data_IF_220728931205
#
_entry.id   IF_220728931205
#
_cell.length_a   1.000
_cell.length_b   1.000
_cell.length_c   1.000
_cell.angle_alpha   90.00
_cell.angle_beta   90.00
_cell.angle_gamma   90.00
#
_symmetry.space_group_name_H-M   'P 1'
#
loop_
_entity.id
_entity.type
_entity.pdbx_description
1 polymer ?
#
# COMPACT_ATOMS: atom_id res chain seq x y z
N UNK A 1 -5.34 23.78 -12.98
CA UNK A 1 -5.39 22.40 -12.58
C UNK A 1 -4.70 21.69 -12.98
N UNK A 2 -4.10 21.13 -11.48
CA UNK A 2 -3.91 20.34 -10.92
C UNK A 2 -2.72 20.13 -9.71
N UNK A 3 -3.68 20.98 -8.94
CA UNK A 3 -3.44 21.02 -7.65
C UNK A 3 -3.40 19.85 -6.31
N UNK A 4 -3.87 19.05 -6.96
CA UNK A 4 -3.99 17.71 -6.26
C UNK A 4 -3.61 16.68 -6.45
N UNK A 5 -2.39 16.72 -7.47
CA UNK A 5 -1.68 15.42 -7.82
C UNK A 5 -0.21 15.52 -6.91
N UNK A 6 -0.18 17.20 -6.72
CA UNK A 6 1.48 17.34 -5.61
C UNK A 6 0.63 17.14 -3.71
N UNK A 7 -0.61 17.16 -3.99
CA UNK A 7 -0.97 16.87 -2.70
C UNK A 7 -0.37 15.47 -1.87
N UNK A 8 0.13 15.86 -0.54
CA UNK A 8 0.68 14.84 -0.06
C UNK A 8 -0.32 13.44 0.52
N UNK A 9 -1.70 14.05 0.30
CA UNK A 9 -2.85 12.52 0.49
C UNK A 9 -2.90 11.62 -0.69
N UNK A 10 -2.26 12.46 -1.92
CA UNK A 10 -2.41 11.30 -3.20
C UNK A 10 -1.03 10.72 -3.23
N UNK A 11 -0.25 11.16 -2.88
CA UNK A 11 1.20 10.26 -2.79
C UNK A 11 0.96 9.07 -1.90
N UNK A 12 0.38 9.90 -0.61
CA UNK A 12 -0.15 8.34 0.17
C UNK A 12 -1.04 7.68 -0.11
N UNK A 13 -2.08 7.58 -0.93
CA UNK A 13 -2.77 7.02 -1.42
C UNK A 13 -1.98 6.24 -2.62
N UNK A 14 -1.43 6.47 -3.58
CA UNK A 14 0.08 5.98 -4.36
C UNK A 14 0.84 4.69 -4.00
N UNK A 15 1.46 5.28 -2.80
CA UNK A 15 2.26 3.91 -2.05
C UNK A 15 1.33 3.03 -1.29
N UNK A 16 -0.14 3.03 -0.58
CA UNK A 16 -0.79 2.44 -0.53
C UNK A 16 -1.08 1.49 -1.45
N UNK A 17 -1.80 2.16 -2.83
CA UNK A 17 -1.60 1.07 -3.95
C UNK A 17 -0.40 0.05 -4.06
N UNK A 18 0.43 1.04 -4.13
CA UNK A 18 1.60 -0.14 -4.54
C UNK A 18 1.77 -1.13 -3.46
N UNK A 19 1.44 -0.86 -2.43
CA UNK A 19 2.07 -1.97 -1.27
C UNK A 19 1.11 -3.23 -1.66
N UNK A 20 -0.49 -2.58 -1.91
CA UNK A 20 -1.54 -3.75 -2.50
C UNK A 20 -1.02 -4.58 -3.41
N UNK A 21 -0.59 -3.70 -4.75
CA UNK A 21 -0.08 -4.77 -5.43
C UNK A 21 0.83 -5.79 -5.33
N UNK A 22 1.74 -5.49 -4.36
CA UNK A 22 2.47 -6.38 -4.00
C UNK A 22 1.98 -7.75 -3.23
N UNK A 23 1.06 -7.75 -2.06
CA UNK A 23 0.69 -8.25 -1.77
C UNK A 23 -0.86 -9.08 -2.57
N UNK A 24 -1.20 -8.25 -3.82
CA UNK A 24 -2.55 -9.24 -4.77
C UNK A 24 -1.26 -10.27 -5.33
N UNK A 25 0.06 -9.41 -5.81
CA UNK A 25 1.14 -10.67 -6.48
C UNK A 25 1.21 -11.68 -5.74
N UNK A 26 1.98 -10.96 -4.45
CA UNK A 26 2.47 -12.28 -3.60
C UNK A 26 0.87 -13.44 -3.61
N UNK A 27 -0.09 -12.98 -3.19
CA UNK A 27 -1.40 -14.02 -2.99
C UNK A 27 -1.46 -14.70 -4.18
N UNK A 28 -1.27 -13.95 -5.82
CA UNK A 28 -2.01 -14.81 -6.80
C UNK A 28 -0.53 -16.18 -7.12
N UNK A 29 0.68 -15.27 -6.57
CA UNK A 29 1.75 -16.86 -6.89
C UNK A 29 1.87 -17.65 -5.71
N UNK A 30 1.24 -17.44 -4.32
CA UNK A 30 0.52 -18.58 -3.50
C UNK A 30 -0.40 -19.45 -3.89
N UNK A 31 -1.49 -18.83 -4.38
CA UNK A 31 -2.36 -19.58 -5.45
C UNK A 31 -1.70 -20.11 -6.57
N UNK A 32 -0.99 -20.50 -6.94
CA UNK A 32 -0.37 -20.24 -8.34
C UNK A 32 -1.21 -20.18 -9.92
N UNK A 33 -2.10 -18.40 -9.49
CA UNK A 33 -2.60 -17.94 -10.40
C UNK A 33 -1.96 -17.22 -10.95
N UNK A 34 -0.73 -17.06 -10.30
CA UNK A 34 0.07 -15.87 -11.21
C UNK A 34 1.50 -16.43 -11.31
N UNK A 35 2.12 -16.72 -12.45
CA UNK A 35 3.44 -17.11 -12.71
C UNK A 35 4.53 -16.43 -12.25
N UNK A 36 5.71 -17.01 -11.80
CA UNK A 36 6.90 -16.06 -11.39
C UNK A 36 7.41 -14.82 -12.16
N UNK A 37 7.50 -15.04 -13.14
CA UNK A 37 8.29 -14.04 -14.21
C UNK A 37 7.43 -12.90 -13.87
N UNK A 38 5.46 -13.11 -14.01
CA UNK A 38 4.84 -12.17 -13.80
C UNK A 38 4.57 -11.22 -12.36
N UNK A 39 5.02 -12.03 -11.33
CA UNK A 39 5.66 -12.08 -9.92
C UNK A 39 6.15 -10.45 -10.05
N UNK A 40 7.93 -11.25 -10.31
CA UNK A 40 8.97 -10.38 -10.78
C UNK A 40 8.36 -8.88 -11.01
N UNK A 41 7.46 -8.83 -12.14
CA UNK A 41 7.39 -7.58 -12.92
C UNK A 41 6.60 -7.00 -11.89
N UNK A 42 5.55 -7.31 -11.42
CA UNK A 42 4.67 -7.03 -10.41
C UNK A 42 5.56 -6.41 -9.64
N UNK A 43 6.32 -6.73 -8.83
CA UNK A 43 7.29 -6.26 -7.51
C UNK A 43 8.04 -5.51 -8.31
N UNK A 44 8.56 -5.32 -9.40
CA UNK A 44 9.58 -4.29 -9.76
C UNK A 44 9.18 -3.18 -9.87
N UNK A 45 7.75 -3.40 -10.80
CA UNK A 45 7.07 -1.97 -11.12
C UNK A 45 5.88 -1.51 -10.05
N UNK A 46 5.95 -2.48 -8.38
CA UNK A 46 5.47 -1.46 -7.51
C UNK A 46 6.64 -1.06 -6.52
N UNK A 47 7.60 -1.75 -6.59
CA UNK A 47 9.13 -0.92 -6.09
C UNK A 47 8.65 0.22 -6.69
N UNK A 48 9.39 0.47 -8.06
CA UNK A 48 9.75 1.55 -8.68
C UNK A 48 8.24 2.47 -8.82
N UNK A 49 6.88 2.12 -8.19
CA UNK A 49 5.68 2.99 -8.37
C UNK A 49 5.92 3.91 -6.76
N UNK A 50 6.40 2.86 -5.76
CA UNK A 50 6.55 3.42 -4.58
C UNK A 50 7.61 4.50 -4.38
N UNK A 51 8.41 4.00 -4.78
CA UNK A 51 9.83 4.74 -4.77
C UNK A 51 9.66 6.05 -5.77
N UNK A 52 9.15 5.88 -6.67
CA UNK A 52 8.66 7.52 -7.14
C UNK A 52 7.84 8.19 -6.56
N UNK A 53 7.01 7.67 -5.87
CA UNK A 53 6.09 8.48 -5.31
C UNK A 53 6.39 9.09 -3.80
N UNK A 54 7.18 8.31 -3.09
CA UNK A 54 7.97 8.65 -2.12
C UNK A 54 8.90 10.23 -2.49
N UNK A 55 9.86 9.39 -3.34
CA UNK A 55 10.32 11.03 -3.52
C UNK A 55 10.21 12.07 -3.90
N UNK A 56 9.00 12.11 -4.67
CA UNK A 56 7.83 13.24 -5.08
C UNK A 56 7.30 13.60 -3.49
N UNK A 57 6.75 12.89 -2.84
CA UNK A 57 6.05 13.40 -1.58
C UNK A 57 7.13 14.22 -0.47
N UNK A 58 8.17 13.37 -0.77
CA UNK A 58 9.69 14.08 0.12
C UNK A 58 10.01 15.38 -0.44
N UNK A 59 10.35 16.11 -1.27
CA UNK A 59 9.66 16.93 -1.55
C UNK A 59 8.94 18.23 -0.89
N UNK A 60 7.59 17.90 -0.55
CA UNK A 60 6.54 18.28 -0.31
C UNK A 60 6.68 18.05 1.63
N UNK A 61 6.96 17.26 1.89
CA UNK A 61 6.92 16.71 3.10
C UNK A 61 8.01 16.41 3.49
N UNK A 62 8.53 16.78 4.81
CA UNK A 62 9.69 15.87 5.21
C UNK A 62 9.47 14.75 5.49
N UNK A 63 10.70 13.83 5.49
CA UNK A 63 10.68 12.09 4.76
C UNK A 63 10.04 11.74 6.46
N UNK A 64 10.19 11.89 7.64
CA UNK A 64 10.27 11.72 8.91
C UNK A 64 8.17 11.59 8.94
N UNK A 65 7.73 12.61 8.29
CA UNK A 65 6.44 13.34 8.45
C UNK A 65 5.59 11.82 7.55
N UNK A 66 6.61 11.96 6.29
CA UNK A 66 5.43 10.56 5.19
C UNK A 66 6.17 9.26 5.83
N UNK A 67 6.82 8.75 6.67
CA UNK A 67 7.07 7.70 7.18
C UNK A 67 5.60 7.58 8.23
N UNK A 68 5.93 8.42 9.33
CA UNK A 68 5.24 8.54 10.02
C UNK A 68 3.72 8.19 9.90
N UNK A 69 3.16 9.19 8.82
CA UNK A 69 1.87 8.81 8.11
C UNK A 69 1.84 7.41 7.17
N UNK A 70 2.53 7.19 6.73
CA UNK A 70 2.58 5.65 6.22
C UNK A 70 2.12 4.80 7.44
N UNK A 71 2.96 4.82 8.26
CA UNK A 71 2.90 4.03 9.21
C UNK A 71 1.47 3.79 10.14
N UNK A 72 1.09 5.27 10.27
CA UNK A 72 -0.35 5.34 11.20
C UNK A 72 -1.26 4.64 9.94
N UNK A 73 -0.81 5.27 9.06
CA UNK A 73 -2.30 4.84 7.68
C UNK A 73 -2.62 3.24 7.38
N UNK A 74 -1.07 2.42 7.74
CA UNK A 74 -1.04 0.82 7.46
C UNK A 74 -1.56 0.31 8.76
N UNK A 75 -1.10 0.58 10.41
CA UNK A 75 -1.75 0.29 11.31
C UNK A 75 -3.08 0.53 11.87
N UNK A 76 -3.92 1.81 11.08
CA UNK A 76 -5.33 2.11 11.22
C UNK A 76 -5.94 0.85 10.41
N UNK A 77 -5.75 0.71 9.15
CA UNK A 77 -6.47 -0.40 8.23
C UNK A 77 -6.54 -1.58 8.84
N UNK A 78 -4.74 -2.00 9.79
CA UNK A 78 -4.64 -3.40 9.90
C UNK A 78 -5.50 -3.33 11.37
N UNK A 79 -5.69 -2.44 12.26
CA UNK A 79 -6.63 -2.48 13.11
C UNK A 79 -8.09 -2.71 12.53
N UNK A 80 -8.79 -1.82 11.59
CA UNK A 80 -9.83 -2.11 11.37
C UNK A 80 -9.88 -3.67 10.63
N UNK A 81 -9.20 -4.27 9.95
CA UNK A 81 -9.21 -5.50 9.31
C UNK A 81 -9.31 -6.57 10.98
N UNK A 82 -8.59 -6.36 11.77
CA UNK A 82 -8.61 -7.03 12.99
C UNK A 82 -10.13 -6.82 13.51
N UNK A 83 -10.45 -5.79 14.01
CA UNK A 83 -11.15 -5.39 14.26
C UNK A 83 -13.04 -6.20 13.29
N UNK A 84 -12.76 -6.36 12.26
CA UNK A 84 -13.83 -7.25 11.63
C UNK A 84 -13.39 -8.43 11.49
N UNK A 85 -12.39 -8.73 11.69
CA UNK A 85 -11.74 -10.54 11.92
C UNK A 85 -12.54 -10.99 13.21
N UNK A 86 -12.47 -10.48 14.39
CA UNK A 86 -13.17 -10.45 15.39
C UNK A 86 -14.59 -10.39 15.32
N UNK A 87 -15.33 -9.09 14.95
CA UNK A 87 -16.75 -9.45 14.78
C UNK A 87 -17.37 -10.64 14.13
N UNK A 88 -16.47 -11.28 12.68
CA UNK A 88 -17.12 -12.29 12.23
C UNK A 88 -17.22 -13.47 13.25
N UNK A 89 -15.91 -13.55 14.16
CA UNK A 89 -15.65 -14.79 14.47
C UNK A 89 -16.56 -14.66 15.57
N UNK A 90 -17.15 -13.66 16.19
CA UNK A 90 -18.02 -14.06 17.34
C UNK A 90 -19.32 -14.39 16.87
N UNK A 91 -19.67 -13.90 15.60
CA UNK A 91 -20.97 -14.10 15.03
C UNK A 91 -21.19 -15.98 14.57
N UNK A 92 -20.15 -16.35 14.60
CA UNK A 92 -20.14 -18.05 14.14
C UNK A 92 -19.83 -19.12 15.22
N UNK A 93 -19.94 -18.66 16.59
CA UNK A 93 -20.39 -19.29 17.83
C UNK A 93 -21.83 -19.29 18.44
#
# INVERSE_FOLDING_TARGET
>A
MLSWIESPEFHFVMVAFGIVMIVLGIRGYSRETLPRSKLLFVLVASVAWIAYSIADATAFLSLSNFISSLFTGVLSLLFISLFFYWGYTRQGS
#
